data_IF_904281787387
#
_entry.id   IF_904281787387
#
_cell.length_a   1.000
_cell.length_b   1.000
_cell.length_c   1.000
_cell.angle_alpha   90.00
_cell.angle_beta   90.00
_cell.angle_gamma   90.00
#
_symmetry.space_group_name_H-M   'P 1'
#
loop_
_entity.id
_entity.type
_entity.pdbx_description
1 polymer ?
#
# COMPACT_ATOMS: atom_id res chain seq x y z
N UNK A 1 2.36 -21.56 14.60
CA UNK A 1 1.38 -21.81 15.60
C UNK A 1 0.76 -23.11 15.20
N UNK A 2 0.34 -23.75 14.14
CA UNK A 2 0.00 -25.50 14.15
C UNK A 2 0.51 -26.16 15.04
N UNK A 3 2.09 -25.91 15.07
CA UNK A 3 2.53 -27.19 15.79
C UNK A 3 2.51 -26.38 17.54
N UNK A 4 2.74 -25.21 17.58
CA UNK A 4 3.37 -24.64 18.89
C UNK A 4 1.61 -24.53 20.04
N UNK A 5 0.43 -25.10 19.60
CA UNK A 5 -0.72 -24.78 19.92
C UNK A 5 -1.12 -23.76 20.44
N UNK A 6 -0.58 -22.88 19.70
CA UNK A 6 -0.87 -21.20 20.13
C UNK A 6 -2.52 -20.89 19.55
N UNK A 7 -2.99 -20.40 20.65
CA UNK A 7 -4.61 -20.00 20.46
C UNK A 7 -5.11 -18.75 19.64
N UNK A 8 -6.34 -18.77 19.23
CA UNK A 8 -6.63 -17.62 18.23
C UNK A 8 -7.03 -16.17 18.89
N UNK A 9 -7.10 -16.39 19.61
CA UNK A 9 -8.04 -14.86 20.40
C UNK A 9 -6.83 -13.76 20.72
N UNK A 10 -5.98 -13.66 19.51
CA UNK A 10 -5.03 -12.34 19.50
C UNK A 10 -4.26 -12.58 20.67
N UNK A 11 -3.13 -11.65 20.56
CA UNK A 11 -1.96 -11.37 21.30
C UNK A 11 -0.70 -12.97 21.91
N UNK A 12 -1.30 -13.79 20.72
CA UNK A 12 -0.50 -15.14 20.87
C UNK A 12 1.05 -15.02 20.08
N UNK A 13 1.75 -15.87 20.19
CA UNK A 13 3.40 -15.94 19.99
C UNK A 13 3.28 -16.03 18.02
N UNK A 14 2.52 -16.45 17.89
CA UNK A 14 2.49 -16.20 16.50
C UNK A 14 2.05 -15.40 15.82
N UNK A 15 0.90 -14.31 16.60
CA UNK A 15 1.13 -12.86 15.86
C UNK A 15 2.43 -12.14 16.10
N UNK A 16 3.23 -11.86 17.10
CA UNK A 16 4.45 -11.33 16.97
C UNK A 16 5.43 -11.67 15.85
N UNK A 17 5.45 -13.11 16.11
CA UNK A 17 6.24 -13.96 14.61
C UNK A 17 5.89 -13.00 13.60
N UNK A 18 4.99 -13.58 13.18
CA UNK A 18 4.07 -13.08 11.76
C UNK A 18 4.42 -10.98 11.11
N UNK A 19 4.16 -10.71 12.33
CA UNK A 19 4.38 -9.08 12.54
C UNK A 19 5.62 -8.76 12.17
N UNK A 20 6.88 -9.76 13.09
CA UNK A 20 8.08 -9.10 13.09
C UNK A 20 8.77 -9.88 11.61
N UNK A 21 8.11 -11.20 11.05
CA UNK A 21 8.86 -11.61 9.67
C UNK A 21 7.93 -10.45 8.52
N UNK A 22 7.12 -9.81 8.98
CA UNK A 22 6.49 -8.69 8.53
C UNK A 22 7.29 -7.66 7.96
N UNK A 23 7.73 -6.94 9.53
CA UNK A 23 8.84 -6.08 8.90
C UNK A 23 10.28 -6.05 8.71
N UNK A 24 10.34 -7.41 9.02
CA UNK A 24 11.79 -7.95 7.79
C UNK A 24 11.69 -7.82 6.57
N UNK A 25 10.58 -8.23 5.77
CA UNK A 25 10.53 -8.51 4.62
C UNK A 25 9.89 -7.27 4.14
N UNK A 26 8.99 -6.29 5.01
CA UNK A 26 8.87 -4.80 3.90
C UNK A 26 9.69 -3.72 4.91
N UNK A 27 10.92 -4.42 5.14
CA UNK A 27 11.87 -3.11 5.99
C UNK A 27 12.00 -2.22 5.16
N UNK A 28 12.51 -1.25 5.74
CA UNK A 28 12.22 0.64 6.11
C UNK A 28 13.06 1.37 5.99
N UNK A 29 14.03 1.97 5.21
CA UNK A 29 14.96 2.98 5.35
C UNK A 29 14.60 4.00 6.50
N UNK A 30 15.05 4.51 7.39
CA UNK A 30 15.48 5.17 8.60
C UNK A 30 14.36 6.66 8.68
N UNK A 31 13.33 6.96 7.04
CA UNK A 31 12.84 8.40 7.33
C UNK A 31 11.60 8.08 7.49
N UNK A 32 10.78 7.28 8.57
CA UNK A 32 9.47 7.38 9.36
C UNK A 32 8.50 8.99 9.15
N UNK A 33 9.17 9.81 8.79
CA UNK A 33 8.13 10.84 9.51
C UNK A 33 7.62 11.56 8.44
N UNK A 34 6.85 11.51 7.52
CA UNK A 34 5.88 11.71 6.81
C UNK A 34 4.53 11.77 6.62
N UNK A 35 4.32 10.91 7.07
CA UNK A 35 2.45 10.07 6.96
C UNK A 35 1.92 10.09 8.84
N UNK A 36 3.15 9.51 9.42
CA UNK A 36 2.63 9.49 10.59
C UNK A 36 2.37 11.17 11.05
N UNK A 37 3.62 12.05 10.82
CA UNK A 37 2.95 13.31 10.86
C UNK A 37 2.06 13.99 10.54
N UNK A 38 1.59 13.73 9.24
CA UNK A 38 0.50 13.89 8.46
C UNK A 38 -0.92 13.36 9.41
N UNK A 39 -0.52 12.51 10.51
CA UNK A 39 -1.59 12.01 10.89
C UNK A 39 -1.92 12.51 12.60
N UNK A 40 -0.52 12.74 13.03
CA UNK A 40 -0.44 13.38 14.30
C UNK A 40 -0.79 14.46 14.69
N UNK A 41 -0.47 15.22 13.33
CA UNK A 41 -0.35 16.70 13.62
C UNK A 41 -2.04 17.42 13.75
N UNK A 42 -3.10 16.15 13.77
CA UNK A 42 -4.20 16.54 13.35
C UNK A 42 -5.61 15.94 14.25
N UNK A 43 -4.64 14.51 14.66
CA UNK A 43 -5.99 13.97 15.58
C UNK A 43 -5.41 13.86 16.59
N UNK A 44 -5.62 14.48 18.17
CA UNK A 44 -5.76 14.21 19.85
C UNK A 44 -6.02 13.09 19.89
N UNK A 45 -7.77 12.50 19.04
CA UNK A 45 -8.20 11.32 19.24
C UNK A 45 -7.25 9.78 19.23
N UNK A 46 -6.94 10.34 18.03
CA UNK A 46 -5.93 8.73 17.49
C UNK A 46 -4.78 8.87 17.98
N UNK A 47 -4.14 9.49 18.43
CA UNK A 47 -2.95 9.68 19.35
C UNK A 47 -3.24 8.86 20.59
N UNK A 48 -4.85 9.44 21.02
CA UNK A 48 -4.58 8.80 22.87
C UNK A 48 -5.12 7.56 22.18
N UNK A 49 -6.23 7.14 21.35
CA UNK A 49 -6.27 5.83 21.35
C UNK A 49 -5.80 4.88 20.36
N UNK A 50 -4.61 5.46 19.80
CA UNK A 50 -3.48 4.46 19.96
C UNK A 50 -2.42 4.17 21.26
N UNK A 51 -2.32 5.18 22.07
CA UNK A 51 -1.49 5.04 23.37
C UNK A 51 -2.40 4.32 24.29
N UNK A 52 -3.94 4.05 24.11
CA UNK A 52 -4.65 3.10 25.38
C UNK A 52 -4.22 1.70 24.44
N UNK A 53 -4.52 1.88 22.73
CA UNK A 53 -4.22 0.07 22.24
C UNK A 53 -2.79 -0.43 23.04
N UNK A 54 -2.14 1.23 22.73
CA UNK A 54 -0.46 0.24 22.96
C UNK A 54 -0.28 -0.44 24.81
N UNK A 55 -0.79 0.83 25.20
CA UNK A 55 -0.86 0.35 27.12
C UNK A 55 -1.23 -1.18 27.08
N UNK A 56 -2.46 -1.09 26.43
CA UNK A 56 -2.71 -2.62 26.67
C UNK A 56 -2.23 -4.06 25.80
N UNK A 57 -1.81 -3.83 25.32
CA UNK A 57 -0.72 -5.21 24.22
C UNK A 57 0.88 -5.01 25.28
N UNK A 58 0.99 -4.11 25.90
CA UNK A 58 2.30 -3.80 26.94
C UNK A 58 1.91 -5.12 28.17
N UNK A 59 1.05 -4.00 28.96
CA UNK A 59 1.45 -4.83 30.35
C UNK A 59 1.15 -6.29 30.59
N UNK A 60 0.93 -6.95 29.24
CA UNK A 60 0.76 -8.21 28.80
C UNK A 60 1.89 -9.39 29.07
N UNK A 61 3.17 -8.39 29.09
CA UNK A 61 4.73 -9.27 29.51
C UNK A 61 5.31 -10.21 28.83
N UNK A 62 5.16 -9.65 27.76
CA UNK A 62 6.11 -11.13 26.63
C UNK A 62 7.43 -10.88 26.00
N UNK A 63 7.78 -9.37 27.13
CA UNK A 63 9.12 -8.81 26.49
C UNK A 63 9.98 -8.58 27.47
N UNK A 64 10.65 -9.08 28.25
CA UNK A 64 11.62 -8.80 29.59
C UNK A 64 12.69 -8.11 28.98
N UNK A 65 13.09 -7.51 27.73
CA UNK A 65 14.21 -6.75 27.33
C UNK A 65 13.82 -5.43 27.40
N UNK A 66 14.34 -4.90 28.29
CA UNK A 66 14.67 -3.27 29.26
C UNK A 66 13.78 -1.98 28.06
N UNK A 67 13.39 -1.12 28.54
CA UNK A 67 12.58 0.02 28.10
C UNK A 67 13.62 0.66 26.62
N UNK A 68 13.56 -0.32 25.87
CA UNK A 68 13.69 0.05 24.35
C UNK A 68 12.38 1.44 23.93
N UNK A 69 13.07 2.69 23.68
CA UNK A 69 11.72 3.55 23.06
C UNK A 69 10.69 2.50 22.33
N UNK A 70 9.50 2.33 22.77
CA UNK A 70 8.55 1.74 21.77
C UNK A 70 8.70 2.62 20.39
N UNK A 71 8.95 2.16 19.10
CA UNK A 71 8.61 2.58 18.03
C UNK A 71 7.32 2.37 17.77
N UNK A 72 5.67 2.89 17.74
CA UNK A 72 4.46 2.68 17.57
C UNK A 72 4.58 1.83 16.86
N UNK A 73 3.40 1.30 16.43
CA UNK A 73 3.39 0.01 15.27
C UNK A 73 2.90 0.54 13.75
N UNK A 74 3.43 0.45 13.06
CA UNK A 74 3.35 0.99 11.81
C UNK A 74 2.72 -0.21 10.91
N UNK A 75 2.73 -1.45 11.11
CA UNK A 75 1.97 -2.76 10.43
C UNK A 75 0.86 -3.01 11.15
N UNK A 76 -0.57 -3.45 10.87
CA UNK A 76 -1.73 -3.82 11.68
C UNK A 76 -1.82 -5.07 10.84
N UNK A 77 -2.18 -6.31 11.41
CA UNK A 77 -2.87 -7.15 10.63
C UNK A 77 -4.17 -7.36 10.63
N UNK A 78 -5.23 -7.26 9.53
CA UNK A 78 -6.29 -7.44 9.99
C UNK A 78 -6.91 -8.07 9.41
N UNK A 79 -8.77 -9.06 9.45
CA UNK A 79 -9.18 -10.24 8.77
C UNK A 79 -8.87 -10.23 7.73
N UNK A 80 -8.89 -9.54 6.26
CA UNK A 80 -8.63 -9.42 4.99
C UNK A 80 -8.20 -8.01 4.46
N UNK A 81 -7.73 -7.93 3.41
CA UNK A 81 -6.97 -7.09 2.61
C UNK A 81 -8.17 -5.73 2.13
N UNK A 82 -9.46 -5.70 2.48
CA UNK A 82 -10.32 -5.41 2.28
C UNK A 82 -11.27 -4.94 3.28
N UNK A 83 -10.53 -5.17 3.98
CA UNK A 83 -10.70 -4.87 5.49
C UNK A 83 -9.51 -3.51 5.80
N UNK A 84 -8.60 -4.03 5.67
CA UNK A 84 -7.24 -2.81 5.47
C UNK A 84 -7.53 -1.43 4.73
N UNK A 85 -8.27 -1.80 3.57
CA UNK A 85 -8.86 -0.22 2.59
C UNK A 85 -9.92 0.04 3.37
N UNK A 86 -10.73 -0.39 3.69
CA UNK A 86 -11.29 0.33 4.86
C UNK A 86 -11.28 1.20 5.76
N UNK A 87 -10.03 0.27 6.45
CA UNK A 87 -9.52 1.34 7.47
C UNK A 87 -8.78 2.56 7.52
N UNK A 88 -7.76 2.33 5.90
CA UNK A 88 -7.24 3.12 5.25
C UNK A 88 -8.21 3.93 5.05
N UNK A 89 -9.24 3.78 3.95
CA UNK A 89 -10.05 5.05 3.66
C UNK A 89 -10.66 5.84 4.80
N UNK A 90 -11.31 5.04 5.44
CA UNK A 90 -11.98 5.73 6.74
C UNK A 90 -11.17 6.67 7.74
N UNK A 91 -9.81 6.12 7.69
CA UNK A 91 -8.71 7.10 8.42
C UNK A 91 -8.37 8.29 7.83
N UNK A 92 -8.05 7.86 6.36
CA UNK A 92 -8.43 9.37 5.09
C UNK A 92 -9.43 10.24 5.64
N UNK A 93 -10.63 9.46 5.19
CA UNK A 93 -11.62 10.30 5.27
C UNK A 93 -12.10 11.64 6.58
N UNK A 94 -11.71 10.58 7.72
CA UNK A 94 -11.84 11.31 9.12
C UNK A 94 -10.98 12.66 9.04
N UNK A 95 -9.60 12.51 8.74
CA UNK A 95 -8.44 13.35 8.46
C UNK A 95 -8.79 14.61 7.57
N UNK A 96 -9.36 14.34 6.80
CA UNK A 96 -9.65 15.21 5.71
C UNK A 96 -11.21 15.68 5.90
N UNK A 97 -12.20 15.27 5.96
CA UNK A 97 -13.72 15.55 6.79
C UNK A 97 -13.29 16.39 8.14
N UNK A 98 -12.41 16.35 8.74
CA UNK A 98 -12.23 17.47 9.88
C UNK A 98 -11.56 19.19 9.39
N UNK A 99 -10.76 18.41 8.41
CA UNK A 99 -9.58 19.87 7.63
C UNK A 99 -10.69 20.03 6.28
N UNK A 100 -11.33 20.10 5.95
CA UNK A 100 -12.26 20.25 4.67
C UNK A 100 -13.71 19.53 4.71
N UNK A 101 -14.64 20.18 5.56
CA UNK A 101 -16.00 19.61 5.35
C UNK A 101 -16.17 20.07 4.47
N UNK A 102 -17.26 18.28 3.73
CA UNK A 102 -18.13 18.34 2.39
C UNK A 102 -17.47 18.49 1.11
N UNK A 103 -15.69 18.95 1.70
CA UNK A 103 -14.77 18.57 0.16
C UNK A 103 -14.80 16.96 -0.36
N UNK A 104 -14.57 17.19 -1.62
CA UNK A 104 -15.02 16.09 -2.54
C UNK A 104 -12.91 15.69 -3.49
N UNK A 105 -12.54 14.68 -2.91
CA UNK A 105 -11.26 14.19 -3.51
C UNK A 105 -11.65 13.73 -4.45
N UNK A 106 -10.56 13.07 -5.15
CA UNK A 106 -10.05 12.47 -5.98
C UNK A 106 -8.91 11.47 -5.98
N UNK A 107 -8.83 10.12 -6.10
CA UNK A 107 -7.81 9.55 -5.60
C UNK A 107 -7.47 8.37 -7.29
N UNK A 108 -5.92 8.87 -7.64
CA UNK A 108 -5.63 8.27 -9.17
C UNK A 108 -4.92 6.78 -8.48
N UNK A 109 -4.99 5.81 -9.70
CA UNK A 109 -4.59 4.63 -9.53
C UNK A 109 -3.95 4.14 -11.04
N UNK A 110 -3.45 3.12 -10.88
CA UNK A 110 -2.82 2.08 -12.25
C UNK A 110 -4.33 1.93 -12.81
N UNK A 111 -5.31 1.67 -11.61
CA UNK A 111 -6.70 0.62 -12.05
C UNK A 111 -7.13 0.37 -10.52
N UNK A 112 -8.05 0.92 -10.00
CA UNK A 112 -8.33 0.39 -8.64
C UNK A 112 -8.96 -1.11 -8.90
N UNK A 113 -8.47 -1.46 -7.89
CA UNK A 113 -9.75 -3.04 -7.35
C UNK A 113 -11.31 -3.12 -7.43
N UNK A 114 -12.15 -3.79 -7.33
CA UNK A 114 -13.28 -2.96 -6.97
C UNK A 114 -13.69 -2.66 -5.70
N UNK A 115 -13.08 -3.27 -4.67
CA UNK A 115 -13.09 -3.17 -3.07
C UNK A 115 -12.89 -1.94 -2.66
N UNK A 116 -12.04 -1.62 -3.31
CA UNK A 116 -11.03 -0.12 -2.85
C UNK A 116 -11.76 0.63 -3.82
N UNK A 117 -12.65 0.66 -5.42
CA UNK A 117 -13.23 1.80 -5.63
C UNK A 117 -14.82 2.28 -4.70
N UNK A 118 -14.99 0.65 -4.12
CA UNK A 118 -15.92 0.86 -3.90
C UNK A 118 -15.76 1.90 -1.97
N UNK A 119 -14.31 1.36 -1.41
CA UNK A 119 -14.49 2.21 -0.03
C UNK A 119 -14.09 3.70 -0.75
N UNK A 120 -13.36 4.21 -1.66
CA UNK A 120 -12.95 5.18 -2.08
C UNK A 120 -14.75 6.27 -2.43
N UNK A 121 -15.66 5.69 -3.16
CA UNK A 121 -16.87 5.96 -3.17
C UNK A 121 -17.85 6.27 -2.20
N UNK A 122 -17.36 5.07 -0.88
CA UNK A 122 -18.43 5.21 0.46
C UNK A 122 -17.48 6.39 1.28
N UNK A 123 -16.15 6.52 1.56
CA UNK A 123 -15.76 7.68 1.75
C UNK A 123 -16.03 9.16 1.04
N UNK A 124 -16.94 9.09 0.19
CA UNK A 124 -17.20 10.86 -0.66
C UNK A 124 -16.57 11.26 -1.76
N UNK A 125 -15.80 10.53 -2.20
CA UNK A 125 -14.48 10.26 -3.21
C UNK A 125 -14.47 9.69 -4.31
N UNK A 126 -14.01 10.14 -5.15
CA UNK A 126 -13.13 10.16 -6.78
C UNK A 126 -12.69 9.27 -7.23
N UNK A 127 -12.58 7.76 -7.25
CA UNK A 127 -11.95 7.08 -7.50
C UNK A 127 -11.32 7.50 -9.26
N UNK A 128 -10.27 7.78 -9.70
CA UNK A 128 -9.82 7.84 -11.14
C UNK A 128 -8.45 6.66 -11.22
N UNK A 129 -9.22 5.93 -12.28
CA UNK A 129 -8.28 5.15 -13.19
C UNK A 129 -7.63 5.99 -13.96
N UNK A 130 -6.10 5.69 -14.22
CA UNK A 130 -4.91 6.45 -15.02
C UNK A 130 -4.60 4.80 -15.84
N UNK A 131 -5.13 4.34 -16.32
CA UNK A 131 -4.35 2.85 -17.28
C UNK A 131 -3.59 2.95 -17.85
N UNK A 132 -2.26 2.38 -17.89
CA UNK A 132 -1.52 2.41 -19.16
C UNK A 132 -1.62 2.43 -20.80
N UNK A 133 -1.43 3.59 -21.02
CA UNK A 133 -1.87 3.97 -22.87
C UNK A 133 -1.33 2.97 -23.82
N UNK A 134 -0.86 1.77 -23.41
CA UNK A 134 -0.50 0.48 -24.24
C UNK A 134 -1.94 -0.39 -24.06
N UNK A 135 -2.24 -0.34 -22.62
CA UNK A 135 -3.64 -0.80 -22.53
C UNK A 135 -4.44 -1.13 -23.50
N UNK A 136 -4.81 -0.22 -24.36
CA UNK A 136 -6.10 -0.06 -25.32
C UNK A 136 -5.67 -0.10 -26.72
N UNK A 137 -4.12 -0.56 -26.70
CA UNK A 137 -4.03 -0.41 -28.56
C UNK A 137 -4.12 -2.15 -29.15
N UNK A 138 -4.69 -1.79 -30.14
CA UNK A 138 -5.29 -2.36 -31.28
C UNK A 138 -3.89 -3.36 -31.66
N UNK A 139 -4.05 -4.57 -32.07
CA UNK A 139 -3.12 -4.57 -32.95
C UNK A 139 -3.54 -4.44 -34.28
N UNK A 140 -2.33 -3.56 -34.93
CA UNK A 140 -2.34 -4.01 -36.47
C UNK A 140 -2.64 -5.41 -37.25
N UNK A 141 -3.47 -5.40 -37.93
CA UNK A 141 -4.04 -6.12 -38.76
C UNK A 141 -2.00 -6.76 -39.48
N UNK A 142 -1.62 -7.55 -39.68
CA UNK A 142 -0.54 -8.06 -39.62
C UNK A 142 0.56 -7.94 -38.98
N UNK A 143 0.40 -6.96 -38.02
CA UNK A 143 1.69 -6.56 -37.16
C UNK A 143 2.17 -7.36 -35.82
N UNK A 144 3.74 -7.43 -35.62
CA UNK A 144 3.79 -7.92 -34.28
C UNK A 144 3.49 -7.29 -32.82
N UNK A 145 3.10 -7.66 -31.87
CA UNK A 145 3.37 -7.18 -30.56
C UNK A 145 4.30 -6.83 -30.44
N UNK A 146 5.11 -5.50 -30.35
CA UNK A 146 6.27 -5.01 -29.10
C UNK A 146 5.97 -5.34 -27.54
N UNK A 147 6.49 -6.51 -27.39
CA UNK A 147 5.94 -7.06 -25.70
C UNK A 147 6.13 -6.35 -24.69
N UNK A 148 5.41 -5.31 -24.50
CA UNK A 148 5.50 -4.39 -23.28
C UNK A 148 4.75 -5.63 -21.71
N UNK A 149 6.10 -5.92 -21.07
CA UNK A 149 5.64 -6.69 -20.29
C UNK A 149 5.15 -6.24 -19.31
N UNK A 150 4.74 -4.51 -18.83
CA UNK A 150 4.07 -4.32 -17.57
C UNK A 150 3.15 -3.17 -18.19
N UNK A 151 2.11 -3.75 -18.85
CA UNK A 151 0.78 -3.18 -19.03
C UNK A 151 0.39 -2.52 -17.95
N UNK A 152 0.59 -2.39 -16.73
CA UNK A 152 0.01 -2.65 -15.33
C UNK A 152 0.43 -0.91 -14.77
N UNK A 153 1.55 -0.93 -15.73
CA UNK A 153 1.64 0.53 -15.18
C UNK A 153 0.44 1.89 -14.87
N UNK A 154 1.12 2.52 -14.19
CA UNK A 154 -0.03 3.70 -14.27
C UNK A 154 0.54 4.84 -15.27
N UNK A 155 -0.14 5.11 -15.68
CA UNK A 155 -0.31 6.48 -17.23
C UNK A 155 0.72 7.95 -16.05
N UNK A 156 1.76 7.49 -15.65
CA UNK A 156 2.36 9.24 -14.65
C UNK A 156 2.70 10.11 -15.74
N UNK A 157 2.41 10.53 -17.10
CA UNK A 157 1.85 12.30 -17.27
C UNK A 157 0.53 12.19 -17.21
N UNK A 158 -0.21 11.26 -17.14
CA UNK A 158 -2.05 11.77 -16.52
C UNK A 158 -1.91 11.90 -15.48
N UNK A 159 -1.21 10.84 -14.75
CA UNK A 159 -0.99 11.37 -13.10
C UNK A 159 -0.59 13.00 -12.30
N UNK A 160 0.51 13.22 -12.89
CA UNK A 160 0.92 14.57 -13.12
C UNK A 160 0.33 15.59 -13.53
N UNK A 161 -0.10 15.71 -14.59
CA UNK A 161 -1.52 16.71 -15.32
C UNK A 161 -2.73 16.63 -14.45
N UNK A 162 -3.52 15.14 -14.18
CA UNK A 162 -4.21 15.38 -12.77
C UNK A 162 -4.26 16.14 -11.71
N UNK A 163 -3.43 15.85 -11.48
CA UNK A 163 -2.59 16.62 -10.08
C UNK A 163 -1.97 18.53 -10.22
N UNK A 164 -1.88 18.37 -11.15
CA UNK A 164 -1.79 19.75 -11.75
C UNK A 164 -3.11 20.37 -12.14
N UNK A 165 -3.99 19.67 -12.68
CA UNK A 165 -5.79 20.14 -13.00
C UNK A 165 -5.86 20.21 -11.76
N UNK A 166 -6.35 19.02 -11.00
CA UNK A 166 -7.21 19.27 -9.66
C UNK A 166 -6.48 20.35 -8.74
N UNK A 167 -5.36 20.31 -8.33
CA UNK A 167 -4.39 20.89 -7.37
C UNK A 167 -4.58 19.80 -6.22
N UNK A 168 -3.14 19.72 -5.81
CA UNK A 168 -2.31 18.51 -4.98
C UNK A 168 -3.31 18.46 -3.90
N UNK A 169 -3.72 19.38 -2.89
CA UNK A 169 -4.77 19.57 -1.91
C UNK A 169 -6.20 18.93 -2.17
N UNK A 170 -6.45 18.36 -3.46
CA UNK A 170 -8.00 17.71 -3.62
C UNK A 170 -7.27 16.32 -4.46
N UNK A 171 -6.00 15.63 -3.99
CA UNK A 171 -5.57 14.59 -4.58
C UNK A 171 -4.65 14.00 -3.00
N UNK A 172 -4.97 13.35 -1.84
CA UNK A 172 -4.96 13.24 -0.92
C UNK A 172 -3.82 11.94 -0.52
N UNK A 173 -4.07 10.94 -1.68
CA UNK A 173 -2.68 9.82 -2.01
C UNK A 173 -3.21 9.50 -3.16
N UNK A 174 -1.77 9.18 -4.02
CA UNK A 174 -1.65 7.85 -5.13
C UNK A 174 -1.96 6.97 -4.83
N UNK A 175 -2.52 5.89 -5.29
CA UNK A 175 -2.82 4.53 -4.70
C UNK A 175 -2.04 3.81 -6.10
N UNK A 176 -1.54 3.10 -5.94
CA UNK A 176 -1.35 1.89 -7.60
C UNK A 176 -1.63 0.34 -6.60
N UNK A 177 -1.89 -0.30 -7.73
CA UNK A 177 -2.36 -2.35 -7.48
C UNK A 177 -1.20 -2.66 -8.35
N UNK A 178 -0.89 -3.73 -7.82
CA UNK A 178 0.54 -4.65 -7.51
C UNK A 178 0.66 -6.36 -7.12
N UNK A 179 0.35 -7.04 -8.34
CA UNK A 179 -0.05 -6.74 -9.67
C UNK A 179 -1.47 -6.06 -10.34
N UNK A 180 -1.51 -5.47 -11.05
CA UNK A 180 -2.91 -4.64 -11.41
C UNK A 180 -3.91 -5.87 -11.45
N UNK A 181 -4.71 -5.76 -10.64
CA UNK A 181 -5.98 -6.98 -10.56
C UNK A 181 -7.08 -6.55 -12.12
N UNK A 182 -7.48 -5.44 -11.98
CA UNK A 182 -8.81 -4.76 -12.94
C UNK A 182 -8.32 -5.04 -14.75
N UNK A 183 -6.59 -4.75 -14.59
CA UNK A 183 -6.55 -4.91 -16.10
C UNK A 183 -5.90 -6.45 -16.03
N UNK A 184 -6.63 -7.75 -15.42
CA UNK A 184 -5.91 -8.88 -15.81
C UNK A 184 -4.66 -9.20 -15.04
N UNK A 185 -4.30 -9.03 -14.03
CA UNK A 185 -3.06 -9.28 -13.72
C UNK A 185 -1.96 -8.82 -13.90
N UNK A 186 -1.81 -7.72 -14.88
CA UNK A 186 -0.91 -6.85 -15.41
C UNK A 186 0.39 -6.33 -14.64
N UNK A 187 1.74 -6.68 -14.81
CA UNK A 187 2.88 -6.51 -13.42
C UNK A 187 2.86 -5.13 -14.08
N UNK A 188 3.55 -4.90 -13.03
CA UNK A 188 4.46 -3.03 -12.57
C UNK A 188 5.37 -2.85 -12.20
N UNK A 189 6.24 -2.14 -13.04
CA UNK A 189 7.43 -2.25 -13.48
C UNK A 189 7.99 -1.40 -12.06
N UNK A 190 9.13 -1.57 -11.75
CA UNK A 190 10.07 -1.09 -10.59
C UNK A 190 10.20 0.56 -11.21
N UNK A 191 10.61 0.57 -12.28
CA UNK A 191 10.69 1.98 -12.86
C UNK A 191 9.01 3.03 -13.04
N UNK A 192 8.60 2.41 -13.23
CA UNK A 192 7.17 3.31 -12.80
C UNK A 192 6.45 3.49 -11.30
N UNK A 193 6.56 2.52 -10.87
CA UNK A 193 6.91 2.86 -9.22
C UNK A 193 6.93 3.95 -8.54
N UNK A 194 8.90 4.10 -9.18
CA UNK A 194 9.59 4.77 -8.75
C UNK A 194 9.23 6.24 -9.43
N UNK A 195 8.72 6.06 -10.66
CA UNK A 195 8.36 7.06 -11.09
C UNK A 195 7.26 8.20 -10.44
N UNK A 196 6.18 7.56 -10.13
CA UNK A 196 4.47 7.20 -9.63
C UNK A 196 5.09 8.32 -8.43
N UNK A 197 6.12 7.88 -7.52
CA UNK A 197 5.96 8.15 -6.00
C UNK A 197 6.77 9.51 -6.29
N UNK A 198 7.86 9.38 -7.27
CA UNK A 198 8.74 10.70 -8.10
C UNK A 198 7.68 11.94 -8.05
N UNK A 199 6.39 11.42 -8.69
CA UNK A 199 5.52 12.63 -8.72
C UNK A 199 4.72 13.01 -7.85
N UNK A 200 4.05 11.80 -6.75
CA UNK A 200 3.54 12.22 -5.83
C UNK A 200 4.27 12.91 -5.08
N UNK A 201 5.63 12.57 -4.82
CA UNK A 201 6.02 13.32 -3.70
C UNK A 201 6.56 14.48 -3.80
N UNK A 202 6.37 14.92 -5.21
CA UNK A 202 6.93 16.39 -5.83
C UNK A 202 5.87 16.95 -5.74
N UNK A 203 4.59 16.52 -5.19
CA UNK A 203 3.47 17.27 -4.63
C UNK A 203 3.11 17.55 -3.21
N UNK A 204 3.54 16.43 -2.34
CA UNK A 204 3.45 16.20 -1.16
C UNK A 204 2.74 15.50 -0.75
N UNK A 205 2.07 14.30 -1.69
CA UNK A 205 0.98 13.62 -1.44
C UNK A 205 1.51 12.15 -1.52
N UNK A 206 1.25 11.33 -0.62
CA UNK A 206 1.55 9.83 -0.45
C UNK A 206 1.30 8.93 -1.45
N UNK A 207 2.32 8.03 -1.46
CA UNK A 207 2.17 7.13 -2.58
C UNK A 207 1.96 6.26 -1.51
N UNK A 208 0.87 5.23 -2.32
CA UNK A 208 0.29 3.66 -1.25
C UNK A 208 0.63 2.50 -2.30
N UNK A 209 0.64 1.43 -1.89
CA UNK A 209 0.52 0.53 -2.78
C UNK A 209 -0.69 -0.60 -2.30
N UNK A 210 -1.27 -1.02 -3.54
CA UNK A 210 -2.39 -2.45 -3.10
C UNK A 210 -1.08 -3.40 -3.61
N UNK A 211 -0.61 -4.15 -2.35
CA UNK A 211 0.34 -5.16 -2.40
C UNK A 211 0.13 -6.57 -2.16
N UNK A 212 -1.13 -6.75 -3.04
CA UNK A 212 -2.15 -8.61 -2.80
C UNK A 212 -1.02 -9.34 -3.49
N UNK A 213 -0.42 -8.90 -4.53
CA UNK A 213 0.60 -10.24 -5.38
C UNK A 213 2.22 -9.30 -5.24
N UNK A 214 2.50 -8.82 -4.45
CA UNK A 214 3.72 -8.11 -4.36
C UNK A 214 4.88 -9.41 -4.51
N UNK A 215 4.95 -10.68 -4.40
CA UNK A 215 5.77 -11.34 -4.71
C UNK A 215 5.76 -12.00 -6.62
N UNK A 216 4.25 -12.21 -6.83
CA UNK A 216 4.21 -12.32 -8.42
C UNK A 216 4.82 -11.18 -9.33
N UNK A 217 4.20 -9.92 -8.95
CA UNK A 217 4.77 -8.93 -9.45
C UNK A 217 6.55 -8.39 -9.39
N UNK A 218 6.82 -9.09 -8.36
CA UNK A 218 8.49 -8.91 -8.13
C UNK A 218 9.09 -9.84 -8.78
N UNK A 219 8.80 -11.17 -9.17
CA UNK A 219 9.07 -11.99 -10.26
C UNK A 219 9.24 -11.39 -12.00
N UNK A 220 7.90 -10.85 -11.86
CA UNK A 220 8.17 -10.30 -13.16
C UNK A 220 8.62 -9.09 -13.62
N UNK A 221 9.34 -8.23 -12.67
CA UNK A 221 10.17 -7.32 -12.69
C UNK A 221 11.74 -8.35 -12.41
N UNK A 222 11.92 -9.41 -11.81
CA UNK A 222 13.52 -9.90 -12.16
C UNK A 222 13.31 -10.09 -13.86
N UNK A 223 12.50 -11.11 -13.80
CA UNK A 223 12.20 -11.63 -15.40
C UNK A 223 12.64 -10.71 -16.66
N UNK A 224 11.62 -9.17 -16.23
CA UNK A 224 11.35 -8.27 -17.41
C UNK A 224 12.03 -6.70 -17.75
N UNK A 225 12.45 -6.56 -16.22
CA UNK A 225 13.07 -5.38 -16.09
C UNK A 225 14.92 -5.57 -16.02
N UNK A 226 15.38 -4.31 -16.57
CA UNK A 226 16.55 -4.77 -16.84
C UNK A 226 17.34 -4.71 -15.72
N UNK A 227 18.55 -4.87 -15.69
CA UNK A 227 19.50 -4.76 -14.40
C UNK A 227 18.77 -5.32 -13.01
N UNK A 228 17.48 -6.71 -12.95
CA UNK A 228 16.95 -6.98 -12.05
C UNK A 228 16.93 -8.88 -11.86
N UNK A 229 17.84 -8.77 -12.89
CA UNK A 229 17.45 -10.60 -13.41
C UNK A 229 18.46 -11.30 -12.37
N UNK A 230 19.53 -10.68 -11.89
CA UNK A 230 21.02 -10.91 -10.87
C UNK A 230 19.79 -11.11 -9.26
N UNK A 231 18.92 -10.42 -8.93
CA UNK A 231 17.80 -9.91 -7.83
C UNK A 231 17.34 -11.04 -7.50
N UNK A 232 17.50 -11.13 -5.92
CA UNK A 232 16.52 -12.22 -5.39
C UNK A 232 14.89 -11.60 -5.19
N UNK A 233 13.70 -12.04 -5.12
CA UNK A 233 12.16 -11.97 -5.22
C UNK A 233 12.44 -10.88 -4.00
N UNK A 234 12.75 -11.22 -2.94
CA UNK A 234 12.93 -10.38 -1.59
C UNK A 234 13.82 -9.14 -1.38
N UNK A 235 15.02 -9.11 -2.82
CA UNK A 235 15.38 -7.73 -2.67
C UNK A 235 14.82 -6.53 -3.41
N UNK A 236 14.32 -7.19 -4.63
CA UNK A 236 13.27 -6.67 -5.35
C UNK A 236 12.06 -6.12 -4.89
N UNK A 237 11.18 -6.93 -3.64
CA UNK A 237 10.28 -6.64 -3.30
C UNK A 237 10.33 -5.57 -2.43
N UNK A 238 11.97 -5.36 -1.54
CA UNK A 238 12.39 -4.42 -0.82
C UNK A 238 12.18 -3.09 -1.81
N UNK A 239 12.53 -3.25 -2.56
CA UNK A 239 12.94 -2.16 -3.72
C UNK A 239 11.72 -1.33 -3.86
N UNK A 240 10.59 -2.29 -4.33
CA UNK A 240 9.05 -1.93 -4.52
C UNK A 240 8.45 -1.34 -3.41
N UNK A 241 8.25 -1.61 -2.44
CA UNK A 241 8.23 -1.28 -0.93
C UNK A 241 8.90 0.02 -0.28
N UNK A 242 10.07 0.00 -0.95
CA UNK A 242 11.10 1.66 -0.44
C UNK A 242 10.62 2.41 -0.96
N UNK A 243 9.15 2.38 -2.52
CA UNK A 243 9.13 3.45 -3.11
C UNK A 243 7.65 4.06 -2.58
N UNK A 244 6.94 3.70 -1.66
CA UNK A 244 5.33 3.48 -1.35
C UNK A 244 5.62 4.48 0.69
N UNK A 245 5.11 5.06 0.45
CA UNK A 245 4.49 5.51 2.40
C UNK A 245 3.87 4.53 2.54
N UNK A 246 3.50 3.67 2.72
CA UNK A 246 2.15 2.59 3.24
C UNK A 246 1.45 1.76 1.93
N UNK A 247 1.06 0.50 2.64
CA UNK A 247 0.45 -0.62 1.50
C UNK A 247 -0.40 -1.20 2.47
N UNK A 248 -1.70 -1.76 1.26
CA UNK A 248 -2.80 -2.12 2.17
C UNK A 248 -2.40 -3.97 1.37
N UNK A 249 -2.74 -5.40 2.22
CA UNK A 249 -1.88 -6.14 1.17
C UNK A 249 -3.60 -7.36 1.75
N UNK A 250 -3.69 -8.26 0.86
CA UNK A 250 -4.35 -9.31 1.37
C UNK A 250 -3.62 -10.75 1.16
N UNK A 251 -3.39 -10.82 2.27
CA UNK A 251 -2.34 -12.16 2.73
C UNK A 251 -3.17 -13.74 1.95
N UNK A 252 -4.74 -14.03 1.17
CA UNK A 252 -4.81 -14.62 0.75
C UNK A 252 -4.25 -14.85 -0.74
N UNK A 253 -3.56 -13.77 -1.03
CA UNK A 253 -2.75 -14.11 -2.10
C UNK A 253 -1.34 -14.67 -2.40
N UNK A 254 -0.38 -13.82 -2.32
CA UNK A 254 0.79 -13.72 -1.97
C UNK A 254 1.04 -14.50 -0.61
N UNK A 255 0.51 -14.31 0.06
CA UNK A 255 0.96 -14.64 1.43
C UNK A 255 0.22 -15.82 1.67
N UNK A 256 -0.29 -17.09 1.29
CA UNK A 256 -0.51 -18.08 1.42
C UNK A 256 -1.60 -18.49 2.52
N UNK A 257 -2.31 -17.40 3.08
CA UNK A 257 -3.01 -17.73 4.47
C UNK A 257 -4.73 -17.99 3.88
N UNK A 258 -5.53 -18.86 4.52
CA UNK A 258 -6.54 -18.96 4.07
C UNK A 258 -7.83 -16.58 4.65
N UNK A 259 -7.10 -16.31 5.23
CA UNK A 259 -7.55 -15.29 5.81
C UNK A 259 -6.58 -14.18 6.50
N UNK A 260 -6.74 -12.96 6.18
CA UNK A 260 -5.71 -12.13 6.74
C UNK A 260 -5.53 -11.00 5.81
N UNK A 261 -5.59 -9.99 6.31
CA UNK A 261 -4.99 -8.81 5.56
C UNK A 261 -4.37 -7.85 6.53
N UNK A 262 -3.26 -7.04 5.50
CA UNK A 262 -2.05 -5.90 6.36
C UNK A 262 -2.50 -4.28 5.58
N UNK A 263 -2.18 -3.24 6.49
CA UNK A 263 -2.21 -2.25 6.53
C UNK A 263 -0.88 -1.78 7.26
N UNK A 264 -0.08 -1.31 6.67
CA UNK A 264 1.30 -0.57 6.54
C UNK A 264 1.42 0.93 6.29
N UNK A 265 2.16 1.51 7.28
CA UNK A 265 2.78 2.83 7.26
C UNK A 265 3.92 3.25 7.06
N UNK A 266 4.68 4.00 6.86
CA UNK A 266 6.11 4.71 7.19
C UNK A 266 6.25 5.35 8.14
#
# INVERSE_FOLDING_TARGET
ALFLGDESYGRNKGNYVLLDALRDCFERGNDQKHVIDLVRTNCKDIDRMMDELYLCEYEGGLFNGGAAQMERPNTFILPQGRAAEAVLFELVRKILGQRHPGKVFTIPSNGHFDTTEGNIKQMGSIPRNLYNKELLWEVPEGGTYEKNPFKGNMDTEKLEELIVKLGPENVPLVYTTITNNTVCGQPVSLANLRESSRIAHKYGIPFMLDAARWAENAYFIKVNEEGCADKSIAEIAKEMFACCDGFTASLKKDGHANMGGILAFR
#
